data_IF_712003916315
#
_entry.id   IF_712003916315
#
_cell.length_a   1.000
_cell.length_b   1.000
_cell.length_c   1.000
_cell.angle_alpha   90.00
_cell.angle_beta   90.00
_cell.angle_gamma   90.00
#
_symmetry.space_group_name_H-M   'P 1'
#
loop_
_entity.id
_entity.type
_entity.pdbx_description
1 polymer ?
#
# COMPACT_ATOMS: atom_id res chain seq x y z
N UNK A 1 3.15 -11.34 -6.50
CA UNK A 1 3.50 -12.85 -6.92
C UNK A 1 4.72 -12.82 -5.70
N UNK A 2 4.97 -12.19 -4.80
CA UNK A 2 6.68 -12.88 -4.09
C UNK A 2 6.40 -12.97 -2.74
N UNK A 3 4.86 -12.91 -2.22
CA UNK A 3 4.17 -13.28 -1.21
C UNK A 3 3.91 -14.53 -0.76
N UNK A 4 4.04 -14.97 0.36
CA UNK A 4 4.15 -16.90 0.49
C UNK A 4 2.98 -16.68 1.31
N UNK A 5 2.18 -15.48 1.61
CA UNK A 5 0.74 -15.56 2.48
C UNK A 5 0.30 -14.53 3.01
N UNK A 6 -0.85 -14.02 3.58
CA UNK A 6 -0.89 -13.13 4.40
C UNK A 6 -0.95 -13.20 5.82
N UNK A 7 -0.55 -11.94 6.02
CA UNK A 7 -0.05 -11.82 8.24
C UNK A 7 -1.34 -11.25 8.70
N UNK A 8 -2.43 -11.92 9.11
CA UNK A 8 -3.48 -11.38 9.21
C UNK A 8 -3.61 -10.93 10.83
N UNK A 9 -2.78 -11.65 11.88
CA UNK A 9 -2.29 -11.19 13.18
C UNK A 9 -1.58 -10.79 13.67
N UNK A 10 -0.87 -9.80 14.77
CA UNK A 10 -0.29 -9.21 15.07
C UNK A 10 0.74 -9.83 15.98
N UNK A 11 0.24 -11.03 15.92
CA UNK A 11 1.24 -11.94 17.06
C UNK A 11 2.15 -13.05 16.49
N UNK A 12 3.52 -13.24 17.71
CA UNK A 12 4.82 -13.43 17.18
C UNK A 12 4.60 -15.02 17.77
N UNK A 13 5.22 -14.95 18.38
CA UNK A 13 5.02 -16.61 19.16
C UNK A 13 3.95 -16.74 20.23
N UNK A 14 4.11 -17.78 20.88
CA UNK A 14 3.37 -18.31 22.04
C UNK A 14 4.35 -18.27 23.26
N UNK A 15 3.97 -17.31 24.18
CA UNK A 15 5.04 -17.29 25.05
C UNK A 15 5.56 -18.63 26.33
N UNK A 16 4.06 -19.72 26.03
CA UNK A 16 4.18 -21.16 26.68
C UNK A 16 5.19 -22.20 26.20
N UNK A 17 5.25 -21.76 24.69
CA UNK A 17 5.76 -23.02 24.00
C UNK A 17 6.96 -22.44 22.97
N UNK A 18 7.42 -21.33 22.84
CA UNK A 18 7.84 -20.34 22.25
C UNK A 18 8.46 -20.79 20.70
N UNK A 19 6.86 -21.10 19.94
CA UNK A 19 6.79 -21.51 18.80
C UNK A 19 5.93 -20.78 18.11
N UNK A 20 6.17 -20.09 16.97
CA UNK A 20 5.55 -19.16 16.05
C UNK A 20 3.72 -19.05 16.19
N UNK A 21 2.93 -18.69 16.12
CA UNK A 21 1.92 -18.26 16.37
C UNK A 21 1.22 -18.26 14.82
N UNK A 22 0.03 -19.20 14.33
CA UNK A 22 0.00 -19.23 13.05
C UNK A 22 -0.87 -17.73 12.80
N UNK A 23 -0.02 -17.58 11.31
CA UNK A 23 -1.00 -16.33 10.70
C UNK A 23 -0.37 -14.78 10.89
N UNK A 24 0.78 -15.31 12.29
CA UNK A 24 1.35 -13.88 13.04
C UNK A 24 2.39 -13.66 12.08
N UNK A 25 3.19 -12.70 12.22
CA UNK A 25 4.65 -12.12 11.91
C UNK A 25 5.63 -13.28 11.84
N UNK A 26 5.59 -14.16 12.35
CA UNK A 26 6.67 -15.09 12.68
C UNK A 26 5.94 -16.79 11.93
N UNK A 27 4.50 -16.42 11.53
CA UNK A 27 4.27 -17.78 11.04
C UNK A 27 5.27 -18.50 9.77
N UNK A 28 4.76 -20.44 10.26
CA UNK A 28 6.29 -20.86 10.00
C UNK A 28 5.27 -21.15 8.75
N UNK A 29 3.67 -21.49 8.50
CA UNK A 29 3.16 -21.90 7.34
C UNK A 29 3.46 -20.89 6.14
N UNK A 30 3.76 -19.85 6.89
CA UNK A 30 4.47 -18.29 5.19
C UNK A 30 5.37 -18.58 4.99
N UNK A 31 6.52 -18.37 5.94
CA UNK A 31 7.65 -18.05 6.20
C UNK A 31 8.80 -19.36 6.44
N UNK A 32 8.21 -20.44 6.62
CA UNK A 32 8.70 -21.56 6.61
C UNK A 32 9.31 -22.35 8.01
N UNK A 33 9.69 -23.57 8.26
CA UNK A 33 9.84 -24.36 9.37
C UNK A 33 11.32 -23.65 10.18
N UNK A 34 11.05 -23.93 11.43
CA UNK A 34 11.85 -22.99 12.61
C UNK A 34 12.89 -24.18 12.63
N UNK A 35 12.83 -25.01 12.47
CA UNK A 35 13.83 -26.45 12.30
C UNK A 35 14.22 -26.55 10.46
N UNK A 36 15.62 -27.40 10.75
CA UNK A 36 15.62 -27.98 9.32
C UNK A 36 14.80 -28.94 9.01
N UNK A 37 14.18 -29.15 8.04
CA UNK A 37 13.24 -30.67 7.76
C UNK A 37 12.06 -30.93 8.61
N UNK A 38 11.63 -30.33 9.50
CA UNK A 38 10.86 -30.43 10.23
C UNK A 38 9.34 -29.52 10.64
N UNK A 39 8.33 -30.11 10.14
CA UNK A 39 7.21 -28.81 10.45
C UNK A 39 6.79 -28.96 12.00
N UNK A 40 6.11 -27.82 12.31
CA UNK A 40 6.03 -27.07 13.46
C UNK A 40 5.21 -28.32 14.32
N UNK A 41 4.38 -29.27 13.57
CA UNK A 41 3.73 -29.87 14.90
C UNK A 41 4.19 -31.45 15.04
N UNK A 42 5.79 -31.49 14.58
CA UNK A 42 6.23 -32.74 14.38
C UNK A 42 5.84 -33.96 14.03
N UNK A 43 4.44 -33.84 13.33
CA UNK A 43 4.75 -34.90 12.26
C UNK A 43 5.31 -35.65 11.51
N UNK A 44 6.11 -34.63 10.82
CA UNK A 44 6.78 -35.14 9.53
C UNK A 44 8.72 -34.17 10.28
N UNK A 45 9.20 -35.02 10.12
CA UNK A 45 11.15 -34.97 10.57
C UNK A 45 11.58 -35.43 9.47
N UNK A 46 13.11 -35.15 9.39
CA UNK A 46 14.27 -35.61 8.81
C UNK A 46 13.96 -35.36 7.35
N UNK A 47 15.06 -35.30 6.42
CA UNK A 47 15.22 -35.18 5.11
C UNK A 47 14.33 -35.99 4.18
N UNK A 48 13.83 -36.67 4.61
CA UNK A 48 12.90 -38.04 3.74
C UNK A 48 11.48 -37.39 3.21
N UNK A 49 11.22 -36.57 3.80
CA UNK A 49 9.85 -36.15 3.71
C UNK A 49 10.35 -33.98 3.23
N UNK A 50 11.79 -33.75 2.45
CA UNK A 50 11.58 -32.58 1.74
C UNK A 50 10.55 -32.26 0.98
N UNK A 51 9.86 -30.96 0.96
CA UNK A 51 9.32 -30.64 -0.01
C UNK A 51 7.13 -31.13 0.14
N UNK A 52 7.67 -32.01 1.25
CA UNK A 52 5.88 -32.48 1.70
C UNK A 52 5.09 -30.86 2.88
N UNK A 53 3.95 -30.90 2.28
CA UNK A 53 3.35 -29.93 3.33
C UNK A 53 2.46 -30.69 3.92
N UNK A 54 2.75 -30.32 5.45
CA UNK A 54 2.21 -30.79 6.83
C UNK A 54 0.66 -31.00 6.45
N UNK A 55 -0.38 -31.61 6.46
CA UNK A 55 -1.34 -31.80 6.16
C UNK A 55 -2.26 -30.62 7.85
N UNK A 56 -1.48 -31.06 8.57
CA UNK A 56 -1.75 -30.49 10.10
C UNK A 56 -1.56 -29.15 10.65
N UNK A 57 0.02 -29.03 10.57
CA UNK A 57 0.07 -27.39 9.98
C UNK A 57 0.16 -26.91 9.52
N UNK A 58 0.36 -27.07 7.68
CA UNK A 58 0.59 -26.54 6.53
C UNK A 58 2.22 -26.00 6.63
N UNK A 59 2.99 -26.07 7.24
CA UNK A 59 4.07 -26.02 6.90
C UNK A 59 4.95 -27.05 5.98
N UNK A 60 5.80 -26.20 5.26
CA UNK A 60 6.21 -27.31 4.44
C UNK A 60 7.38 -27.96 4.92
N UNK A 61 8.26 -29.16 4.63
CA UNK A 61 9.26 -29.52 5.01
C UNK A 61 10.29 -28.99 4.39
N UNK A 62 11.11 -28.15 4.93
CA UNK A 62 12.73 -27.33 4.28
C UNK A 62 13.44 -27.05 5.00
N UNK A 63 14.49 -26.23 4.71
CA UNK A 63 15.67 -25.74 4.96
C UNK A 63 15.02 -24.81 6.08
N UNK A 64 15.60 -24.38 7.09
CA UNK A 64 14.84 -23.02 8.17
C UNK A 64 15.81 -21.79 7.30
N UNK A 65 16.46 -21.75 6.45
CA UNK A 65 17.09 -20.70 6.10
C UNK A 65 15.72 -19.96 4.95
N UNK A 66 15.24 -20.60 4.18
CA UNK A 66 13.98 -20.38 3.71
C UNK A 66 13.21 -18.76 4.55
N UNK A 67 13.21 -18.94 5.70
CA UNK A 67 12.69 -18.02 6.19
C UNK A 67 13.00 -16.60 6.41
N UNK A 68 14.43 -16.09 6.06
CA UNK A 68 15.23 -15.48 5.68
C UNK A 68 15.00 -14.56 4.29
N UNK A 69 14.53 -15.51 3.21
CA UNK A 69 13.68 -15.53 1.64
C UNK A 69 12.98 -15.04 1.88
N UNK A 70 12.07 -16.14 2.15
CA UNK A 70 10.06 -16.28 2.15
C UNK A 70 9.52 -14.56 2.71
N UNK A 71 9.05 -14.04 2.00
CA UNK A 71 7.95 -12.32 1.74
C UNK A 71 6.61 -13.06 1.83
N UNK A 72 6.05 -12.39 3.45
CA UNK A 72 4.58 -12.15 3.63
C UNK A 72 4.41 -10.88 2.93
N UNK A 73 3.00 -10.76 3.59
CA UNK A 73 2.25 -9.73 2.90
C UNK A 73 1.08 -9.29 4.10
N UNK A 74 0.71 -7.86 4.59
CA UNK A 74 -0.47 -7.21 5.35
C UNK A 74 -1.20 -6.79 4.43
N UNK A 75 -2.45 -6.99 3.99
CA UNK A 75 -3.19 -6.13 3.44
C UNK A 75 -3.73 -5.05 4.50
N UNK A 76 -3.85 -4.03 3.65
CA UNK A 76 -3.95 -2.55 4.83
C UNK A 76 -5.44 -2.29 4.67
N UNK A 77 -6.14 -1.66 5.37
CA UNK A 77 -7.51 -1.47 5.43
C UNK A 77 -7.73 -0.22 4.62
N UNK A 78 -6.80 0.43 4.91
CA UNK A 78 -7.17 1.90 3.80
C UNK A 78 -5.63 2.07 3.31
N UNK A 79 -5.35 2.87 1.68
CA UNK A 79 -4.30 2.61 0.62
C UNK A 79 -3.34 4.05 2.10
N UNK A 80 -2.28 4.03 1.68
CA UNK A 80 -1.19 4.78 2.32
C UNK A 80 -0.29 4.71 0.88
N UNK A 81 -0.26 5.61 1.01
CA UNK A 81 1.23 6.52 0.32
C UNK A 81 2.35 6.08 0.91
N UNK A 82 2.74 5.67 -0.26
CA UNK A 82 4.85 4.86 -0.02
C UNK A 82 5.35 6.37 -0.17
N UNK A 83 6.01 6.20 0.60
CA UNK A 83 7.19 7.19 1.30
C UNK A 83 8.30 7.48 0.13
N UNK A 84 9.04 6.78 -0.56
CA UNK A 84 9.77 7.07 -1.46
C UNK A 84 9.05 8.15 -2.60
N UNK A 85 7.71 7.29 -3.06
CA UNK A 85 6.67 8.44 -4.37
C UNK A 85 6.34 9.90 -4.08
N UNK A 86 6.39 9.64 -2.13
CA UNK A 86 6.12 10.82 -1.17
C UNK A 86 6.84 12.06 -1.24
N UNK A 87 7.77 11.61 -0.15
CA UNK A 87 8.81 12.39 0.15
C UNK A 87 10.46 12.01 -0.44
N UNK A 88 10.41 11.66 -1.44
CA UNK A 88 11.52 11.71 -2.16
C UNK A 88 11.42 13.18 -2.88
N UNK A 89 12.79 13.82 -3.38
CA UNK A 89 13.52 14.70 -4.05
C UNK A 89 13.66 14.47 -5.17
N UNK A 90 12.84 14.91 -6.11
CA UNK A 90 11.30 15.18 -6.70
C UNK A 90 10.50 14.21 -6.11
N UNK A 91 9.42 14.52 -5.15
CA UNK A 91 8.34 14.13 -5.26
C UNK A 91 7.80 13.42 -6.59
N UNK A 92 7.76 12.19 -6.42
CA UNK A 92 7.23 11.50 -7.94
C UNK A 92 5.92 11.77 -8.33
N UNK A 93 4.86 11.62 -6.86
CA UNK A 93 3.36 11.80 -6.29
C UNK A 93 2.51 13.38 -7.11
N UNK A 94 3.97 14.46 -6.47
CA UNK A 94 3.74 15.72 -6.85
C UNK A 94 4.04 16.34 -8.08
N UNK A 95 5.03 15.64 -8.61
CA UNK A 95 5.05 15.44 -10.22
C UNK A 95 4.05 15.25 -11.03
N UNK A 96 3.47 13.64 -10.76
CA UNK A 96 2.52 13.48 -11.64
C UNK A 96 1.46 14.00 -11.68
N UNK A 97 0.92 14.80 -10.38
CA UNK A 97 -0.32 15.23 -10.19
C UNK A 97 -0.51 17.24 -10.28
N UNK A 98 0.78 16.98 -10.97
CA UNK A 98 1.22 18.74 -10.88
C UNK A 98 0.49 19.54 -9.44
N UNK A 99 0.82 19.08 -8.08
CA UNK A 99 1.01 19.48 -7.42
C UNK A 99 1.66 19.86 -6.18
N UNK A 100 2.06 20.33 -5.66
CA UNK A 100 2.93 20.87 -4.38
C UNK A 100 2.97 19.38 -3.43
N UNK A 101 4.15 19.14 -2.63
CA UNK A 101 4.45 18.47 -1.89
C UNK A 101 3.51 18.87 -0.51
N UNK A 102 3.91 19.87 -0.23
CA UNK A 102 2.46 20.38 1.08
C UNK A 102 1.41 20.38 0.31
N UNK A 103 0.66 20.23 -0.32
CA UNK A 103 -0.55 20.17 -0.85
C UNK A 103 -1.59 18.88 -0.81
N UNK A 104 -0.56 17.68 -1.19
CA UNK A 104 -0.31 16.64 -0.81
C UNK A 104 -0.64 16.28 0.36
N UNK A 105 0.17 16.78 1.08
CA UNK A 105 0.63 16.37 2.45
C UNK A 105 -1.11 16.62 3.31
N UNK A 106 -1.29 18.26 2.97
CA UNK A 106 -3.09 18.34 3.30
C UNK A 106 -3.60 17.63 2.68
N UNK A 107 -3.93 17.08 1.35
CA UNK A 107 -5.05 16.01 1.31
C UNK A 107 -5.01 14.79 2.44
N UNK A 108 -3.61 14.07 2.76
CA UNK A 108 -3.53 12.96 2.91
C UNK A 108 -3.29 13.34 4.41
N UNK A 109 -2.98 14.26 5.56
CA UNK A 109 -3.20 14.54 6.80
C UNK A 109 -4.67 14.85 7.03
N UNK A 110 -5.90 14.72 6.10
CA UNK A 110 -7.21 15.58 6.07
C UNK A 110 -7.11 16.42 6.39
N UNK A 111 -6.38 17.74 6.44
CA UNK A 111 -6.14 19.36 6.43
C UNK A 111 -6.99 19.77 5.16
N UNK A 112 -7.39 18.67 4.08
CA UNK A 112 -8.08 19.52 2.94
C UNK A 112 -8.78 18.91 1.83
N UNK A 113 -9.52 19.15 1.26
CA UNK A 113 -10.27 18.16 0.31
C UNK A 113 -9.85 18.32 -1.20
N UNK A 114 -9.75 17.47 -1.91
CA UNK A 114 -9.88 17.52 -3.62
C UNK A 114 -10.47 17.06 -3.95
N UNK A 115 -10.99 17.33 -5.57
CA UNK A 115 -11.54 17.88 -6.23
C UNK A 115 -10.92 16.43 -7.19
N UNK A 116 -12.18 15.31 -6.77
CA UNK A 116 -12.08 13.78 -7.92
C UNK A 116 -12.58 14.03 -9.05
N UNK A 117 -13.44 14.27 -9.21
CA UNK A 117 -14.42 14.67 -9.88
C UNK A 117 -15.23 16.10 -10.01
N UNK A 118 -14.96 16.55 -11.00
CA UNK A 118 -15.89 18.12 -11.09
C UNK A 118 -16.98 18.29 -11.89
N UNK A 119 -17.46 16.65 -12.19
CA UNK A 119 -18.98 16.80 -12.88
C UNK A 119 -18.93 17.91 -13.88
N UNK A 120 -20.36 18.56 -14.00
CA UNK A 120 -20.47 19.64 -14.47
C UNK A 120 -20.61 21.14 -13.57
N UNK A 121 -19.52 21.34 -13.16
CA UNK A 121 -19.30 22.23 -12.07
C UNK A 121 -18.06 23.15 -12.97
N UNK A 122 -17.85 24.78 -12.29
CA UNK A 122 -16.61 25.03 -12.23
C UNK A 122 -15.48 24.69 -11.68
N UNK A 123 -15.66 23.78 -11.41
CA UNK A 123 -14.69 22.96 -10.39
C UNK A 123 -13.36 22.48 -11.46
N UNK A 124 -12.37 22.34 -10.85
CA UNK A 124 -11.16 21.66 -11.43
C UNK A 124 -10.77 20.89 -11.13
N UNK A 125 -10.61 19.36 -11.77
CA UNK A 125 -9.71 18.24 -11.45
C UNK A 125 -8.78 18.32 -10.65
N UNK A 126 -8.72 17.69 -9.45
CA UNK A 126 -7.20 17.46 -8.48
C UNK A 126 -7.18 19.71 -7.92
N UNK A 127 -8.20 20.39 -7.69
CA UNK A 127 -8.26 21.30 -7.15
C UNK A 127 -8.19 21.28 -5.62
N UNK A 128 -8.22 21.67 -5.03
CA UNK A 128 -7.82 21.94 -3.10
C UNK A 128 -8.70 22.91 -2.66
N UNK A 129 -9.71 21.99 -1.74
CA UNK A 129 -11.26 22.90 -1.39
C UNK A 129 -10.60 23.21 0.37
N UNK A 130 -10.57 24.31 1.07
CA UNK A 130 -10.60 24.10 2.62
C UNK A 130 -11.87 24.01 3.11
N UNK A 131 -12.25 23.49 4.20
CA UNK A 131 -13.58 23.13 4.67
C UNK A 131 -14.65 24.43 4.35
N UNK A 132 -14.42 25.40 4.25
CA UNK A 132 -15.21 26.48 3.64
C UNK A 132 -15.28 26.52 2.94
N UNK A 133 -14.93 26.61 1.45
CA UNK A 133 -14.76 26.41 0.16
C UNK A 133 -15.61 25.07 -0.10
N UNK A 134 -15.64 23.68 0.35
CA UNK A 134 -16.07 22.79 -0.13
C UNK A 134 -17.68 23.11 0.43
N UNK A 135 -18.00 23.33 1.62
CA UNK A 135 -19.56 23.60 1.98
C UNK A 135 -19.97 24.41 0.68
N UNK A 136 -19.57 25.45 0.70
CA UNK A 136 -19.70 26.56 -0.51
C UNK A 136 -20.23 26.22 -1.34
N UNK A 137 -19.25 25.07 -2.26
CA UNK A 137 -19.01 24.27 -3.36
C UNK A 137 -20.30 23.71 -3.01
N UNK A 138 -20.60 22.73 -1.82
CA UNK A 138 -21.60 21.86 -2.02
C UNK A 138 -22.99 22.46 -2.00
N UNK A 139 -23.40 23.41 -1.27
CA UNK A 139 -24.35 24.66 -1.13
C UNK A 139 -24.60 25.17 -2.90
N UNK A 140 -23.66 24.88 -3.38
CA UNK A 140 -23.74 25.93 -5.07
C UNK A 140 -24.49 24.88 -6.03
N UNK A 141 -23.72 23.40 -6.12
CA UNK A 141 -23.34 22.65 -6.61
C UNK A 141 -24.00 21.32 -6.42
N UNK A 142 -24.43 20.98 -4.96
CA UNK A 142 -24.84 19.79 -4.09
C UNK A 142 -23.86 18.60 -4.65
N UNK A 143 -24.51 17.56 -5.30
CA UNK A 143 -23.73 15.95 -5.53
C UNK A 143 -23.27 16.37 -6.70
N UNK A 144 -23.10 17.35 -7.50
CA UNK A 144 -23.24 17.46 -9.23
C UNK A 144 -21.25 17.24 -9.20
N UNK A 145 -20.47 17.51 -8.10
CA UNK A 145 -18.84 17.35 -8.00
C UNK A 145 -19.01 15.58 -6.75
N UNK A 146 -17.63 15.29 -7.22
CA UNK A 146 -16.95 14.75 -6.29
C UNK A 146 -15.64 15.17 -5.45
N UNK A 147 -15.68 15.07 -4.05
CA UNK A 147 -14.32 15.88 -3.42
C UNK A 147 -14.12 14.91 -2.06
N UNK A 148 -12.55 14.87 -2.05
CA UNK A 148 -12.72 13.77 -0.95
C UNK A 148 -10.98 14.37 -0.13
N UNK A 149 -10.62 13.51 0.98
CA UNK A 149 -9.12 13.52 1.48
C UNK A 149 -9.05 12.03 1.69
N UNK A 150 -7.45 12.09 2.12
CA UNK A 150 -6.79 11.08 2.65
C UNK A 150 -6.42 10.40 0.76
N UNK A 151 -5.42 9.41 1.49
CA UNK A 151 -4.58 8.67 0.61
C UNK A 151 -5.91 8.24 -0.39
N UNK A 152 -6.71 8.01 -0.48
CA UNK A 152 -8.08 7.43 -1.26
C UNK A 152 -8.21 7.94 -2.13
N UNK A 153 -8.35 9.44 -2.10
CA UNK A 153 -8.61 10.42 -3.45
C UNK A 153 -7.56 10.49 -3.89
N UNK A 154 -6.34 10.25 -3.92
CA UNK A 154 -4.88 10.81 -4.47
C UNK A 154 -4.86 9.63 -5.48
N UNK A 155 -5.25 8.30 -4.35
CA UNK A 155 -5.16 7.23 -5.41
C UNK A 155 -6.12 6.94 -6.27
N UNK A 156 -7.46 7.91 -6.49
CA UNK A 156 -8.19 8.19 -7.28
C UNK A 156 -7.73 8.93 -8.52
N UNK A 157 -7.44 10.43 -8.06
CA UNK A 157 -6.45 10.76 -9.18
C UNK A 157 -5.25 10.31 -9.80
N UNK A 158 -4.44 9.62 -9.20
CA UNK A 158 -3.63 8.92 -9.90
C UNK A 158 -3.97 7.52 -10.75
N UNK A 159 -5.12 7.20 -10.49
CA UNK A 159 -5.60 6.22 -11.23
C UNK A 159 -6.55 6.40 -12.72
N UNK A 160 -7.16 7.91 -12.90
CA UNK A 160 -7.70 8.25 -13.75
C UNK A 160 -6.72 8.93 -14.09
N UNK A 161 -5.62 9.16 -14.27
CA UNK A 161 -4.35 9.86 -14.98
C UNK A 161 -4.11 9.30 -16.29
N UNK A 162 -4.46 10.30 -17.41
CA UNK A 162 -3.81 9.69 -18.29
C UNK A 162 -1.92 10.26 -18.75
N UNK A 163 -1.58 8.44 -18.33
CA UNK A 163 0.06 9.40 -18.76
C UNK A 163 0.84 9.69 -19.97
N UNK A 164 0.17 9.48 -21.07
CA UNK A 164 0.51 10.12 -22.08
C UNK A 164 0.46 12.03 -22.19
N UNK A 165 -0.72 12.03 -21.47
CA UNK A 165 -1.02 13.80 -21.62
C UNK A 165 0.12 14.12 -20.40
N UNK A 166 0.41 13.45 -19.43
CA UNK A 166 1.29 13.90 -18.15
C UNK A 166 2.43 13.95 -18.57
N UNK A 167 3.24 13.02 -19.48
CA UNK A 167 4.53 12.76 -19.79
C UNK A 167 4.51 14.22 -21.13
N UNK A 168 3.57 14.78 -21.14
CA UNK A 168 3.57 15.67 -22.52
C UNK A 168 3.65 16.70 -21.56
N UNK A 169 3.09 17.15 -20.86
CA UNK A 169 3.05 18.69 -20.36
C UNK A 169 3.38 18.73 -18.32
N UNK A 170 3.69 17.52 -17.90
CA UNK A 170 4.00 17.78 -16.67
C UNK A 170 5.82 17.66 -16.74
N UNK A 171 5.99 16.32 -17.07
CA UNK A 171 7.04 15.72 -16.81
C UNK A 171 8.14 16.65 -17.79
N UNK A 172 7.81 16.44 -19.08
CA UNK A 172 8.79 17.49 -20.28
C UNK A 172 9.13 19.05 -20.18
N UNK A 173 8.00 19.68 -19.51
CA UNK A 173 8.29 20.88 -19.14
C UNK A 173 9.49 20.89 -17.90
N UNK A 174 9.78 19.83 -17.03
CA UNK A 174 10.94 20.00 -16.18
C UNK A 174 12.64 19.53 -16.98
N UNK A 175 12.21 18.88 -17.81
CA UNK A 175 13.44 18.50 -18.87
C UNK A 175 14.12 19.22 -19.60
N UNK A 176 13.17 20.92 -19.71
CA UNK A 176 13.78 21.80 -20.10
C UNK A 176 15.35 22.36 -19.76
N UNK A 177 16.35 22.26 -20.50
CA UNK A 177 17.76 22.12 -20.39
C UNK A 177 18.01 24.27 -19.93
N UNK A 178 17.93 24.23 -18.78
CA UNK A 178 18.95 25.56 -18.34
C UNK A 178 19.77 25.99 -19.76
N UNK A 179 20.16 26.74 -20.16
CA UNK A 179 20.84 27.62 -21.09
C UNK A 179 21.31 29.05 -20.55
#
# INVERSE_FOLDING_TARGET
>A
SWSFGEVKKPETINYRTFKPERDGLFCAKIFGPVKDYECICGKYKRMKHRGVVCEKCGVEVTLAKVRRERMGHIELAAPVAHIWFLKSLPSRISLLLDMTLREIERILYFESFVVTDPGMTDLEKGQILDEEEYYEALENYGEEFEAGMGAESVKILLQDMNLEAVSYTHLRAHETPRY
#
